data_IF_727529334846
#
_entry.id   IF_727529334846
#
_cell.length_a   1.000
_cell.length_b   1.000
_cell.length_c   1.000
_cell.angle_alpha   90.00
_cell.angle_beta   90.00
_cell.angle_gamma   90.00
#
_symmetry.space_group_name_H-M   'P 1'
#
loop_
_entity.id
_entity.type
_entity.pdbx_description
1 polymer ?
#
# COMPACT_ATOMS: atom_id res chain seq x y z
N UNK A 1 4.72 -8.05 -17.97
CA UNK A 1 4.81 -7.84 -17.01
C UNK A 1 5.01 -6.37 -16.19
N UNK A 2 3.25 -6.44 -15.78
CA UNK A 2 2.00 -5.55 -15.37
C UNK A 2 1.09 -5.46 -14.50
N UNK A 3 1.71 -6.41 -13.33
CA UNK A 3 0.89 -6.46 -11.93
C UNK A 3 0.79 -5.32 -11.65
N UNK A 4 0.57 -3.92 -12.41
CA UNK A 4 -0.11 -2.94 -11.60
C UNK A 4 -0.92 -2.71 -10.74
N UNK A 5 -0.87 -3.24 -9.49
CA UNK A 5 -2.33 -3.22 -9.21
C UNK A 5 -2.78 -1.76 -8.97
N UNK A 6 -4.38 -1.06 -9.46
CA UNK A 6 -4.78 0.25 -9.98
C UNK A 6 -4.53 0.45 -8.68
N UNK A 7 -3.95 0.92 -7.95
CA UNK A 7 -3.90 1.98 -6.69
C UNK A 7 -4.66 3.50 -7.30
N UNK A 8 -5.70 3.96 -6.93
CA UNK A 8 -6.37 5.07 -7.27
C UNK A 8 -5.56 6.44 -6.63
N UNK A 9 -5.51 7.27 -8.13
CA UNK A 9 -4.61 8.75 -7.67
C UNK A 9 -4.66 9.46 -6.11
N UNK A 10 -6.29 9.25 -5.81
CA UNK A 10 -6.74 9.65 -4.58
C UNK A 10 -5.83 9.81 -3.65
N UNK A 11 -5.63 7.74 -3.49
CA UNK A 11 -4.83 7.46 -2.34
C UNK A 11 -3.53 7.72 -2.17
N UNK A 12 -2.81 8.77 -2.94
CA UNK A 12 -1.25 9.12 -3.24
C UNK A 12 -1.35 10.19 -2.78
N UNK A 13 -2.45 10.99 -2.83
CA UNK A 13 -2.78 12.44 -1.98
C UNK A 13 -3.34 12.67 -1.12
N UNK A 14 -3.58 11.33 -0.16
CA UNK A 14 -4.66 11.13 1.19
C UNK A 14 -3.91 11.36 2.21
N UNK A 15 -3.78 12.51 2.98
CA UNK A 15 -3.32 12.89 3.96
C UNK A 15 -2.73 12.03 5.19
N UNK A 16 -3.36 10.73 5.42
CA UNK A 16 -3.37 9.54 6.40
C UNK A 16 -1.48 9.19 5.59
N UNK A 17 -2.07 8.61 4.28
CA UNK A 17 -0.94 8.29 3.63
C UNK A 17 0.24 8.77 3.70
N UNK A 18 0.31 9.98 3.22
CA UNK A 18 1.46 10.77 3.02
C UNK A 18 1.75 11.27 4.78
N UNK A 19 1.03 10.92 5.47
CA UNK A 19 1.68 10.98 7.45
C UNK A 19 2.49 9.82 7.79
N UNK A 20 2.08 8.93 7.25
CA UNK A 20 2.40 7.39 7.16
C UNK A 20 3.39 7.42 6.13
N UNK A 21 3.59 7.46 5.15
CA UNK A 21 4.90 7.10 4.04
C UNK A 21 6.05 8.25 4.70
N UNK A 22 5.51 9.10 5.18
CA UNK A 22 6.63 10.40 5.28
C UNK A 22 7.15 10.24 6.29
N UNK A 23 6.38 9.50 7.62
CA UNK A 23 7.13 8.44 8.77
C UNK A 23 7.72 7.95 8.54
N UNK A 24 7.84 7.07 7.25
CA UNK A 24 8.95 5.38 7.18
C UNK A 24 9.84 6.39 5.96
N UNK A 25 9.92 7.40 5.55
CA UNK A 25 11.03 8.53 4.76
C UNK A 25 10.88 8.21 3.38
N UNK A 26 9.36 7.46 3.09
CA UNK A 26 8.91 7.73 1.99
C UNK A 26 7.87 8.18 0.66
N UNK A 27 8.20 8.15 -0.46
CA UNK A 27 6.94 8.79 -1.10
C UNK A 27 5.31 7.80 -0.90
N UNK A 28 4.09 8.49 -1.00
CA UNK A 28 3.24 7.71 -0.71
C UNK A 28 3.27 6.99 -2.13
N UNK A 29 3.31 6.78 -3.08
CA UNK A 29 3.63 5.97 -4.61
C UNK A 29 4.43 4.79 -3.90
N UNK A 30 5.75 5.10 -3.67
CA UNK A 30 6.38 3.74 -3.03
C UNK A 30 6.25 2.88 -1.83
N UNK A 31 5.24 3.66 -0.89
CA UNK A 31 4.71 2.85 0.47
C UNK A 31 3.87 2.23 -0.17
N UNK A 32 3.13 2.50 -0.97
CA UNK A 32 1.44 2.20 -1.19
C UNK A 32 1.79 0.75 -2.04
N UNK A 33 2.86 1.20 -3.36
CA UNK A 33 3.51 -0.20 -4.02
C UNK A 33 3.89 -1.22 -3.37
N UNK A 34 4.71 -0.46 -2.22
CA UNK A 34 5.43 -1.79 -1.08
C UNK A 34 4.08 -2.73 -0.73
N UNK A 35 3.00 -1.81 0.05
CA UNK A 35 1.93 -2.35 0.98
C UNK A 35 1.27 -2.85 0.08
N UNK A 36 0.91 -2.94 -0.86
CA UNK A 36 0.12 -3.79 -1.84
C UNK A 36 1.10 -4.82 -2.34
N UNK A 37 1.80 -4.89 -2.85
CA UNK A 37 3.09 -5.98 -2.99
C UNK A 37 2.96 -6.74 -2.07
N UNK A 38 2.85 -6.38 -0.58
CA UNK A 38 3.02 -7.14 0.31
C UNK A 38 1.70 -7.92 0.34
N UNK A 39 0.09 -7.44 0.92
CA UNK A 39 -0.77 -8.05 0.65
C UNK A 39 -1.29 -8.95 -0.60
N UNK A 40 -1.06 -8.68 -1.63
CA UNK A 40 -1.08 -9.06 -2.73
C UNK A 40 -0.25 -10.75 -3.04
N UNK A 41 0.93 -10.44 -2.05
CA UNK A 41 1.71 -11.66 -1.74
C UNK A 41 1.37 -12.83 -0.79
N UNK A 42 0.36 -11.66 0.28
CA UNK A 42 -0.42 -12.90 1.54
C UNK A 42 -1.35 -14.10 0.85
N UNK A 43 -1.64 -14.22 -0.27
CA UNK A 43 -2.51 -14.91 -1.03
C UNK A 43 -1.42 -16.45 -1.85
N UNK A 44 -0.07 -15.72 -1.76
CA UNK A 44 0.75 -16.86 -2.52
C UNK A 44 2.25 -16.94 -2.01
N UNK A 45 2.56 -18.18 -1.42
CA UNK A 45 4.07 -18.58 -1.31
C UNK A 45 4.49 -18.30 -2.33
N UNK A 46 5.49 -17.17 -2.11
CA UNK A 46 6.75 -17.43 -2.74
C UNK A 46 7.67 -15.75 -2.66
N UNK A 47 8.88 -15.78 -2.05
CA UNK A 47 10.31 -15.54 -2.99
C UNK A 47 10.44 -14.03 -3.64
N UNK A 48 10.08 -12.80 -2.62
CA UNK A 48 10.41 -12.13 -3.44
C UNK A 48 11.75 -10.92 -2.68
N UNK A 49 12.41 -11.05 -3.19
CA UNK A 49 13.32 -9.98 -2.87
C UNK A 49 13.33 -8.68 -2.82
N UNK A 50 12.62 -8.37 -2.05
CA UNK A 50 11.44 -6.98 -2.31
C UNK A 50 12.44 -6.23 -1.22
N UNK A 51 13.11 -5.29 -1.92
CA UNK A 51 14.28 -4.32 -1.05
C UNK A 51 13.91 -4.03 0.15
N UNK A 52 14.08 -4.41 1.34
CA UNK A 52 13.44 -4.19 2.89
C UNK A 52 12.13 -4.01 3.14
N UNK A 53 11.92 -5.59 4.24
CA UNK A 53 10.48 -5.10 4.20
C UNK A 53 10.02 -3.92 5.47
N UNK A 54 9.04 -2.89 4.38
CA UNK A 54 8.50 -1.63 5.03
C UNK A 54 7.64 -2.27 6.37
N UNK A 55 8.38 -2.02 7.21
CA UNK A 55 7.38 -2.88 8.58
C UNK A 55 6.61 -2.00 8.74
N UNK A 56 5.10 -2.37 8.40
CA UNK A 56 4.19 -1.49 8.95
C UNK A 56 3.20 -1.84 10.70
N UNK A 57 3.13 -0.66 11.06
CA UNK A 57 2.77 -1.02 12.27
C UNK A 57 1.02 -1.27 11.94
N UNK A 58 0.60 -2.33 13.09
CA UNK A 58 -0.76 -3.14 12.97
C UNK A 58 -1.90 -1.61 12.63
N UNK A 59 -1.99 -0.78 13.28
CA UNK A 59 -2.78 0.62 12.95
C UNK A 59 -2.78 1.01 11.67
N UNK A 60 -1.35 1.07 11.37
CA UNK A 60 -1.41 1.64 9.95
C UNK A 60 -1.62 1.08 8.64
N UNK A 61 -1.63 -0.39 8.60
CA UNK A 61 -2.14 -1.80 8.16
C UNK A 61 -3.97 -1.25 8.00
N UNK A 62 -4.21 -1.54 9.12
CA UNK A 62 -5.61 -1.20 9.47
C UNK A 62 -6.32 0.36 8.71
N UNK A 63 -5.41 1.20 8.84
CA UNK A 63 -6.07 2.38 8.24
C UNK A 63 -5.76 2.19 6.55
N UNK A 64 -4.98 1.63 6.01
CA UNK A 64 -4.61 1.22 4.63
C UNK A 64 -5.45 0.63 3.91
N UNK A 65 -5.94 -0.61 5.16
CA UNK A 65 -6.92 -1.41 4.62
C UNK A 65 -8.25 -0.67 4.58
N UNK A 66 -8.42 -0.09 5.59
CA UNK A 66 -9.69 0.68 5.08
C UNK A 66 -10.04 1.61 4.06
N UNK A 67 -8.95 2.60 4.11
CA UNK A 67 -8.49 3.13 2.92
C UNK A 67 -8.67 2.74 1.45
N UNK A 68 -8.27 1.72 1.21
CA UNK A 68 -8.10 0.73 -0.07
C UNK A 68 -9.62 -0.08 -0.42
N UNK A 69 -10.26 -0.43 0.98
CA UNK A 69 -11.53 -1.22 0.70
C UNK A 69 -12.51 -0.01 0.19
N UNK A 70 -12.17 1.51 0.66
CA UNK A 70 -13.34 2.69 0.63
C UNK A 70 -13.18 2.98 -0.67
N UNK A 71 -11.85 2.93 -1.69
CA UNK A 71 -11.68 3.19 -2.74
C UNK A 71 -11.69 2.42 -3.60
N UNK A 72 -11.89 1.13 -3.46
CA UNK A 72 -11.78 0.18 -3.91
C UNK A 72 -13.26 -0.13 -4.76
N UNK A 73 -14.07 0.15 -3.60
CA UNK A 73 -15.41 -0.37 -3.81
C UNK A 73 -16.32 1.44 -4.79
N UNK A 74 -15.52 2.03 -5.33
CA UNK A 74 -15.96 3.03 -5.93
C UNK A 74 -16.04 2.96 -7.60
N UNK A 75 -15.68 2.00 -7.98
CA UNK A 75 -15.72 1.30 -9.11
C UNK A 75 -17.34 1.08 -9.42
N UNK A 76 -17.95 1.46 -9.26
CA UNK A 76 -19.52 1.14 -9.84
C UNK A 76 -19.97 2.07 -10.86
#
# INVERSE_FOLDING_TARGET
>A
MDNSIDIPPVLYADEAVLYIANRHGMTSEEFLHSFVGQEAVIGRPQDINVASPVVYEDNEIEILRDLLTMYSSESI
#
